data_IF_054021432019
#
_entry.id   IF_054021432019
#
_cell.length_a   1.000
_cell.length_b   1.000
_cell.length_c   1.000
_cell.angle_alpha   90.00
_cell.angle_beta   90.00
_cell.angle_gamma   90.00
#
_symmetry.space_group_name_H-M   'P 1'
#
loop_
_entity.id
_entity.type
_entity.pdbx_description
1 polymer ?
#
# COMPACT_ATOMS: atom_id res chain seq x y z
N UNK A 1 -31.03 -7.48 34.63
CA UNK A 1 -29.75 -7.51 34.44
C UNK A 1 -29.19 -7.04 33.25
N UNK A 2 -28.49 -5.82 33.05
CA UNK A 2 -27.85 -5.62 31.84
C UNK A 2 -26.25 -5.55 31.90
N UNK A 3 -24.93 -6.45 31.23
CA UNK A 3 -24.21 -6.79 31.28
C UNK A 3 -23.53 -5.45 30.55
N UNK A 4 -22.74 -4.65 31.52
CA UNK A 4 -21.93 -3.37 30.46
C UNK A 4 -20.99 -3.95 29.86
N UNK A 5 -21.17 -3.92 28.35
CA UNK A 5 -20.43 -4.11 27.97
C UNK A 5 -18.76 -2.55 27.78
N UNK A 6 -17.82 -3.92 28.46
CA UNK A 6 -16.47 -3.28 28.74
C UNK A 6 -16.47 -2.44 27.63
N UNK A 7 -15.85 -1.33 27.35
CA UNK A 7 -15.65 -0.23 26.50
C UNK A 7 -13.78 -1.12 26.82
N UNK A 8 -13.35 -1.59 26.24
CA UNK A 8 -11.97 -2.05 25.80
C UNK A 8 -11.21 -0.42 25.59
N UNK A 9 -10.58 0.25 25.72
CA UNK A 9 -10.05 1.13 25.54
C UNK A 9 -8.29 0.51 25.22
N UNK A 10 -8.09 0.70 23.65
CA UNK A 10 -7.47 0.68 23.14
C UNK A 10 -5.85 2.07 23.59
N UNK A 11 -5.02 0.90 23.81
CA UNK A 11 -3.78 1.99 24.54
C UNK A 11 -2.80 2.18 23.68
N UNK A 12 -2.29 3.22 23.19
CA UNK A 12 -1.44 3.27 21.85
C UNK A 12 0.35 3.72 22.27
N UNK A 13 1.37 2.91 22.59
CA UNK A 13 2.17 3.34 22.60
C UNK A 13 2.89 4.08 21.49
N UNK A 14 3.71 5.34 21.68
CA UNK A 14 3.92 6.25 20.01
C UNK A 14 5.41 6.11 20.71
N UNK A 15 6.71 6.06 19.77
CA UNK A 15 7.98 5.72 19.25
C UNK A 15 8.38 6.79 18.30
N UNK A 16 9.23 7.76 18.45
CA UNK A 16 10.16 8.38 17.01
C UNK A 16 11.33 8.08 17.14
N UNK A 17 11.38 7.12 16.47
CA UNK A 17 13.12 6.59 15.84
C UNK A 17 13.59 7.18 14.87
N UNK A 18 15.13 7.94 14.63
CA UNK A 18 15.77 8.26 13.45
C UNK A 18 16.74 7.25 13.33
N UNK A 19 16.20 6.13 12.56
CA UNK A 19 16.72 4.97 11.88
C UNK A 19 17.91 4.95 11.86
N UNK A 20 18.19 5.99 10.31
CA UNK A 20 20.22 5.81 10.88
C UNK A 20 20.64 6.29 11.11
N UNK A 21 20.58 6.79 12.25
CA UNK A 21 21.78 6.73 13.41
C UNK A 21 21.55 5.61 14.27
N UNK A 22 20.61 4.62 13.89
CA UNK A 22 20.69 3.55 15.31
C UNK A 22 21.35 2.28 14.86
N UNK A 23 22.24 2.12 15.71
CA UNK A 23 23.60 1.31 15.79
C UNK A 23 22.91 -0.22 16.01
N UNK A 24 22.29 -0.14 17.43
CA UNK A 24 21.03 -1.22 17.82
C UNK A 24 19.70 -0.70 18.04
N UNK A 25 18.58 -1.87 17.93
CA UNK A 25 17.54 -1.76 18.39
C UNK A 25 17.25 -2.13 19.61
N UNK A 26 18.04 -2.79 20.54
CA UNK A 26 18.19 -3.88 21.40
C UNK A 26 17.36 -3.00 22.63
N UNK A 27 17.57 -1.17 23.35
CA UNK A 27 16.72 -0.92 24.24
C UNK A 27 15.30 -0.88 23.80
N UNK A 28 14.94 -0.72 22.83
CA UNK A 28 13.74 -0.07 21.62
C UNK A 28 13.19 -1.53 21.98
N UNK A 29 13.37 -2.68 21.67
CA UNK A 29 12.78 -4.13 21.31
C UNK A 29 12.87 -4.61 23.52
N UNK A 30 13.88 -3.92 23.56
CA UNK A 30 13.59 -4.47 25.42
C UNK A 30 12.18 -4.13 25.71
N UNK A 31 12.06 -2.19 25.53
CA UNK A 31 10.90 -1.59 25.86
C UNK A 31 9.56 -2.42 24.80
N UNK A 32 9.46 -2.58 24.09
CA UNK A 32 9.01 -3.59 23.00
C UNK A 32 8.48 -4.37 24.37
N UNK A 33 9.24 -5.61 24.64
CA UNK A 33 9.18 -6.93 24.83
C UNK A 33 8.33 -6.56 26.41
N UNK A 34 8.79 -5.68 27.30
CA UNK A 34 7.60 -5.19 28.08
C UNK A 34 6.58 -4.43 28.14
N UNK A 35 5.45 -3.87 27.34
CA UNK A 35 4.57 -3.64 26.67
C UNK A 35 3.60 -3.87 25.73
N UNK A 36 4.08 -4.44 24.59
CA UNK A 36 3.37 -5.18 23.74
C UNK A 36 3.47 -6.27 22.98
N UNK A 37 3.13 -6.92 21.95
CA UNK A 37 2.94 -8.02 20.96
C UNK A 37 2.18 -7.89 19.89
N UNK A 38 1.90 -6.64 19.68
CA UNK A 38 1.40 -6.08 18.22
C UNK A 38 2.35 -4.71 17.76
N UNK A 39 3.68 -4.87 16.66
CA UNK A 39 4.05 -3.40 16.76
C UNK A 39 3.60 -2.79 15.09
N UNK A 40 3.32 -1.29 15.48
CA UNK A 40 2.96 -0.76 14.08
C UNK A 40 4.52 -0.57 13.87
N UNK A 41 5.12 -0.85 12.57
CA UNK A 41 6.53 -0.50 12.16
C UNK A 41 6.27 0.68 10.68
N UNK A 42 5.87 2.13 10.87
CA UNK A 42 6.21 2.67 9.74
C UNK A 42 7.35 3.64 9.58
N UNK A 43 8.25 3.04 8.77
CA UNK A 43 9.36 3.49 7.89
C UNK A 43 9.71 2.42 6.95
N UNK A 44 10.88 3.08 6.29
CA UNK A 44 11.61 2.43 5.28
C UNK A 44 11.48 0.63 5.68
N UNK A 45 11.59 0.08 4.31
CA UNK A 45 11.57 -1.56 4.45
C UNK A 45 13.12 -1.87 4.70
N UNK A 46 14.07 -1.01 4.35
CA UNK A 46 15.24 -1.44 5.00
C UNK A 46 15.44 -1.36 6.11
N UNK A 47 15.06 -0.84 7.42
CA UNK A 47 15.29 -0.55 8.68
C UNK A 47 14.77 -1.66 9.11
N UNK A 48 13.09 -1.70 8.56
CA UNK A 48 11.91 -2.65 9.19
C UNK A 48 13.19 -3.90 8.89
N UNK A 49 14.07 -4.35 7.82
CA UNK A 49 14.01 -5.59 7.73
C UNK A 49 15.42 -5.84 9.04
N UNK A 50 16.30 -4.28 8.95
CA UNK A 50 17.23 -4.82 10.35
C UNK A 50 16.76 -5.09 11.59
N UNK A 51 16.00 -4.33 11.75
CA UNK A 51 15.00 -4.26 13.04
C UNK A 51 14.38 -5.84 13.45
N UNK A 52 14.02 -6.49 12.23
CA UNK A 52 13.45 -8.07 12.74
C UNK A 52 14.44 -8.76 12.58
N UNK A 53 15.44 -8.65 12.02
CA UNK A 53 16.92 -9.32 12.40
C UNK A 53 16.98 -9.41 13.68
N UNK A 54 17.49 -8.31 14.32
CA UNK A 54 17.46 -8.27 15.72
C UNK A 54 16.86 -8.49 16.28
N UNK A 55 15.10 -8.76 16.28
CA UNK A 55 14.21 -9.14 16.96
C UNK A 55 14.39 -10.43 16.96
N UNK A 56 14.62 -11.01 16.12
CA UNK A 56 14.80 -12.50 15.75
C UNK A 56 15.89 -13.02 16.98
N UNK A 57 16.97 -12.38 17.17
CA UNK A 57 18.26 -12.32 17.80
C UNK A 57 17.51 -12.56 19.37
N UNK A 58 16.58 -11.74 19.37
CA UNK A 58 15.84 -11.42 21.13
C UNK A 58 14.41 -12.55 21.16
N UNK A 59 14.18 -13.18 19.95
CA UNK A 59 13.24 -14.89 20.17
C UNK A 59 11.83 -13.70 20.35
N UNK A 60 12.02 -12.46 19.74
CA UNK A 60 10.76 -12.20 19.09
C UNK A 60 9.76 -12.09 17.77
N UNK A 61 10.62 -13.02 17.21
CA UNK A 61 9.77 -13.96 15.69
C UNK A 61 9.28 -15.03 15.74
N UNK A 62 9.21 -15.19 17.12
CA UNK A 62 8.61 -16.93 17.72
C UNK A 62 7.28 -16.87 16.68
N UNK A 63 6.38 -16.66 16.72
CA UNK A 63 4.85 -16.34 17.06
C UNK A 63 4.16 -15.83 17.44
N UNK A 64 4.61 -14.89 19.06
CA UNK A 64 4.15 -14.45 19.99
C UNK A 64 4.18 -12.81 20.01
N UNK A 65 4.51 -12.36 18.57
CA UNK A 65 5.00 -11.06 18.05
C UNK A 65 4.51 -10.74 16.52
N UNK A 66 3.70 -9.83 16.21
CA UNK A 66 3.19 -9.49 15.10
C UNK A 66 4.09 -8.27 14.48
N UNK A 67 3.95 -7.79 13.58
CA UNK A 67 5.17 -6.24 12.92
C UNK A 67 4.09 -6.55 11.79
N UNK A 68 3.46 -5.31 11.94
CA UNK A 68 2.46 -4.59 11.09
C UNK A 68 2.93 -3.38 10.40
N UNK A 69 3.26 -3.60 9.33
CA UNK A 69 3.78 -2.58 8.09
C UNK A 69 3.19 -2.03 6.96
N UNK A 70 2.99 -0.80 6.75
CA UNK A 70 2.59 -0.21 6.06
C UNK A 70 3.06 0.31 4.95
N UNK A 71 3.34 0.10 3.27
CA UNK A 71 3.77 -0.09 1.59
C UNK A 71 2.83 1.20 1.18
N UNK A 72 3.23 2.54 1.06
CA UNK A 72 1.90 2.75 0.56
C UNK A 72 1.70 3.04 -1.23
N UNK A 73 3.43 2.36 -1.78
CA UNK A 73 3.29 1.74 -3.08
C UNK A 73 4.46 0.94 -3.31
N UNK A 74 4.26 0.03 -3.86
CA UNK A 74 5.22 -1.40 -4.34
C UNK A 74 6.80 -0.53 -5.05
N UNK A 75 7.34 0.57 -4.72
CA UNK A 75 8.33 1.27 -5.24
C UNK A 75 9.65 0.83 -4.59
N UNK A 76 10.60 -0.21 -4.57
CA UNK A 76 11.39 -0.65 -3.80
C UNK A 76 12.33 0.72 -3.51
N UNK A 77 12.57 1.64 -4.84
CA UNK A 77 13.72 2.73 -4.62
C UNK A 77 12.85 4.06 -3.52
N UNK A 78 11.46 3.82 -3.24
CA UNK A 78 11.25 4.64 -2.68
C UNK A 78 10.80 4.11 -1.31
N UNK A 79 10.43 2.80 -0.90
CA UNK A 79 10.11 2.11 -0.18
C UNK A 79 11.56 1.42 0.81
N UNK A 80 12.36 1.24 -0.23
CA UNK A 80 13.33 0.22 0.40
C UNK A 80 12.77 -1.22 0.31
N UNK A 81 13.93 -2.08 0.27
CA UNK A 81 13.99 -3.48 -0.05
C UNK A 81 13.77 -4.19 1.14
N UNK A 82 12.39 -4.93 1.23
CA UNK A 82 12.09 -5.94 2.62
C UNK A 82 13.18 -7.75 2.06
N UNK A 83 13.61 -7.15 0.92
CA UNK A 83 13.71 -8.45 0.58
C UNK A 83 14.43 -9.59 1.71
N UNK A 84 14.78 -10.79 1.57
CA UNK A 84 15.51 -11.62 2.42
C UNK A 84 16.89 -11.59 1.83
N UNK A 85 17.00 -11.60 0.47
CA UNK A 85 18.28 -11.54 -0.65
C UNK A 85 19.28 -10.84 -0.50
N UNK A 86 19.67 -10.42 0.25
CA UNK A 86 20.82 -9.19 0.35
C UNK A 86 21.86 -9.69 0.08
N UNK A 87 22.96 -9.40 -0.14
CA UNK A 87 24.83 -9.22 0.06
C UNK A 87 25.41 -9.52 1.48
N UNK A 88 24.05 -10.31 2.34
CA UNK A 88 24.77 -10.45 3.51
C UNK A 88 25.29 -11.81 4.22
N UNK A 89 26.11 -11.97 4.76
CA UNK A 89 26.36 -13.56 5.27
C UNK A 89 25.27 -14.26 5.07
N UNK A 90 25.53 -15.43 5.45
CA UNK A 90 24.47 -16.41 5.15
C UNK A 90 22.80 -16.57 6.72
N UNK A 91 23.98 -16.53 8.01
CA UNK A 91 23.47 -16.60 9.26
C UNK A 91 22.16 -15.40 9.30
N UNK A 92 22.60 -14.12 8.62
CA UNK A 92 21.68 -13.30 8.48
C UNK A 92 20.63 -13.56 6.97
N UNK A 93 20.40 -13.78 6.38
CA UNK A 93 19.86 -14.65 5.60
C UNK A 93 18.69 -14.94 5.93
N UNK A 94 19.42 -16.29 6.72
CA UNK A 94 18.13 -17.31 7.51
C UNK A 94 17.53 -16.43 7.96
N UNK A 95 17.80 -15.83 9.42
CA UNK A 95 17.50 -14.98 10.41
C UNK A 95 16.19 -14.11 9.80
N UNK A 96 16.59 -13.37 8.46
CA UNK A 96 15.39 -12.43 7.84
C UNK A 96 14.61 -13.16 7.23
N UNK A 97 14.91 -14.66 6.36
CA UNK A 97 13.78 -15.38 6.08
C UNK A 97 12.85 -15.72 6.81
N UNK A 98 13.63 -16.21 8.46
CA UNK A 98 12.41 -16.86 9.45
C UNK A 98 12.18 -15.57 9.83
N UNK A 99 12.45 -14.02 10.22
CA UNK A 99 12.30 -12.94 11.20
C UNK A 99 10.48 -12.33 9.94
N UNK A 100 10.57 -12.63 8.85
CA UNK A 100 9.84 -11.87 7.43
C UNK A 100 8.57 -12.68 7.82
N UNK A 101 8.84 -14.08 8.48
CA UNK A 101 6.97 -14.57 8.44
C UNK A 101 6.32 -14.05 9.76
N UNK A 102 7.26 -13.06 10.42
CA UNK A 102 6.24 -12.69 11.40
C UNK A 102 5.62 -10.83 10.94
N UNK A 103 5.79 -10.68 9.87
CA UNK A 103 5.44 -9.54 9.46
C UNK A 103 3.81 -9.33 8.78
N UNK A 104 3.13 -8.78 8.85
CA UNK A 104 1.86 -8.35 8.33
C UNK A 104 1.71 -6.89 6.96
N UNK A 105 1.58 -7.11 5.98
CA UNK A 105 2.13 -5.72 5.16
C UNK A 105 0.66 -5.54 5.04
N UNK A 106 0.51 -4.12 4.91
CA UNK A 106 -0.98 -3.57 4.35
C UNK A 106 -0.09 -2.39 3.20
N UNK A 107 -0.81 -2.67 2.40
CA UNK A 107 -0.45 -1.93 0.83
C UNK A 107 -1.55 -1.81 -0.11
N UNK A 108 -1.73 -0.59 -1.16
CA UNK A 108 -3.04 -0.59 -1.95
C UNK A 108 -2.76 -2.23 -2.80
N UNK A 109 -3.92 -2.74 -3.00
CA UNK A 109 -4.10 -3.65 -3.77
C UNK A 109 -3.94 -3.45 -5.07
N UNK A 110 -2.84 -3.55 -5.87
CA UNK A 110 -1.92 -3.47 -6.73
C UNK A 110 -1.85 -5.27 -7.85
N UNK A 111 -3.44 -5.41 -8.49
CA UNK A 111 -2.93 -6.55 -9.12
C UNK A 111 -2.08 -6.40 -10.33
N UNK A 112 -0.78 -6.49 -9.94
CA UNK A 112 0.44 -5.98 -10.84
C UNK A 112 0.10 -7.23 -12.33
N UNK A 113 -0.73 -8.01 -12.19
CA UNK A 113 -0.92 -8.28 -13.18
C UNK A 113 -2.13 -8.37 -13.99
N UNK A 114 -3.47 -7.42 -13.90
CA UNK A 114 -4.53 -6.83 -13.93
C UNK A 114 -4.55 -5.51 -14.49
N UNK A 115 -3.56 -4.73 -14.87
CA UNK A 115 -3.27 -3.44 -15.35
C UNK A 115 -4.13 -3.60 -16.95
N UNK A 116 -5.33 -2.97 -16.96
CA UNK A 116 -5.68 -3.55 -18.44
C UNK A 116 -4.71 -3.35 -19.81
N UNK A 117 -4.96 -3.58 -20.97
CA UNK A 117 -4.19 -3.70 -21.95
C UNK A 117 -4.31 -2.22 -22.33
N UNK A 118 -5.06 -1.41 -22.36
CA UNK A 118 -5.05 0.64 -22.03
C UNK A 118 -3.89 1.12 -21.25
N UNK A 119 -4.00 0.35 -20.02
CA UNK A 119 -2.91 1.01 -19.07
C UNK A 119 -1.45 0.49 -19.68
N UNK A 120 -1.16 -0.98 -20.03
CA UNK A 120 -0.07 -0.71 -20.53
C UNK A 120 -0.08 0.21 -21.68
N UNK A 121 -0.36 0.17 -22.33
CA UNK A 121 -0.29 0.92 -23.61
C UNK A 121 0.08 1.97 -23.09
N UNK A 122 -0.27 3.12 -22.04
CA UNK A 122 -0.33 4.38 -21.35
C UNK A 122 0.83 4.38 -20.54
N UNK A 123 1.13 3.56 -20.29
CA UNK A 123 2.76 3.49 -19.42
C UNK A 123 4.04 3.51 -20.80
N UNK A 124 3.52 2.67 -21.69
CA UNK A 124 4.57 2.75 -22.25
C UNK A 124 4.73 4.11 -23.11
N UNK A 125 3.69 4.77 -23.47
CA UNK A 125 3.80 5.88 -24.68
C UNK A 125 4.54 7.04 -22.98
N UNK A 126 4.02 7.06 -21.67
CA UNK A 126 4.64 7.60 -20.54
C UNK A 126 6.12 7.51 -21.02
N UNK A 127 6.64 6.32 -20.93
CA UNK A 127 7.91 6.03 -20.62
C UNK A 127 8.26 6.59 -22.04
N UNK A 128 8.03 6.39 -23.43
CA UNK A 128 8.98 7.36 -24.23
C UNK A 128 9.11 8.40 -24.41
N UNK A 129 7.55 9.56 -23.54
CA UNK A 129 7.78 10.60 -23.63
C UNK A 129 8.92 10.88 -22.52
N UNK A 130 8.88 10.21 -21.49
CA UNK A 130 9.81 10.74 -20.43
C UNK A 130 11.04 10.56 -21.02
N UNK A 131 11.20 9.21 -21.74
CA UNK A 131 13.03 9.59 -22.34
C UNK A 131 13.29 10.53 -23.58
N UNK A 132 12.10 10.70 -24.19
CA UNK A 132 12.79 12.01 -25.34
C UNK A 132 12.30 13.24 -24.83
N UNK A 133 11.86 13.62 -23.99
CA UNK A 133 11.57 15.10 -23.21
C UNK A 133 12.55 14.71 -22.36
N UNK A 134 13.14 14.38 -21.33
CA UNK A 134 13.45 14.75 -19.94
C UNK A 134 14.90 13.78 -19.97
N UNK A 135 15.22 13.22 -20.80
CA UNK A 135 16.11 11.89 -20.98
C UNK A 135 16.01 10.87 -19.42
N UNK A 136 15.09 10.58 -19.07
CA UNK A 136 14.62 9.64 -18.17
C UNK A 136 14.72 8.52 -18.73
N UNK A 137 15.63 7.68 -18.75
CA UNK A 137 15.99 6.04 -18.98
C UNK A 137 14.92 5.36 -17.02
N UNK A 138 13.98 5.06 -17.21
CA UNK A 138 13.48 4.13 -16.06
C UNK A 138 13.99 2.81 -16.47
N UNK A 139 14.55 1.93 -14.98
CA UNK A 139 14.60 0.56 -14.90
C UNK A 139 13.07 -0.17 -15.18
N UNK A 140 13.23 -1.17 -15.14
CA UNK A 140 11.69 -2.58 -15.44
C UNK A 140 11.03 -2.42 -13.69
N UNK A 141 11.64 -2.17 -12.97
CA UNK A 141 11.05 -1.50 -11.58
C UNK A 141 10.28 -0.55 -11.81
N UNK A 142 10.99 0.53 -12.16
CA UNK A 142 10.41 1.99 -11.82
C UNK A 142 9.25 2.44 -12.99
N UNK A 143 8.86 1.10 -13.94
CA UNK A 143 7.74 0.97 -14.95
C UNK A 143 6.30 1.93 -14.63
N UNK A 144 6.33 2.83 -15.26
CA UNK A 144 4.85 3.37 -14.69
C UNK A 144 3.46 2.54 -14.40
N UNK A 145 3.43 1.66 -15.27
CA UNK A 145 1.91 0.59 -14.86
C UNK A 145 2.82 0.10 -13.26
N UNK A 146 3.72 -0.08 -12.96
CA UNK A 146 3.91 -0.41 -11.44
C UNK A 146 3.74 0.51 -10.75
N UNK A 147 3.95 1.96 -10.81
CA UNK A 147 3.42 3.38 -10.15
C UNK A 147 1.85 3.38 -10.30
N UNK A 148 1.32 2.82 -9.59
CA UNK A 148 -0.12 3.35 -9.24
C UNK A 148 -0.86 4.85 -9.31
N UNK A 149 0.26 5.82 -8.38
CA UNK A 149 0.38 6.85 -9.18
C UNK A 149 0.07 7.42 -10.61
N UNK A 150 0.84 7.03 -11.07
CA UNK A 150 0.89 7.74 -12.53
C UNK A 150 -0.08 7.52 -13.30
N UNK A 151 -0.63 6.47 -13.23
CA UNK A 151 -2.28 5.85 -13.99
C UNK A 151 -3.52 6.49 -13.32
N UNK A 152 -3.39 6.48 -11.65
CA UNK A 152 -4.23 7.24 -11.23
C UNK A 152 -4.38 9.15 -11.41
N UNK A 153 -3.08 9.68 -11.50
CA UNK A 153 -3.49 10.51 -11.93
C UNK A 153 -4.13 10.91 -13.46
N UNK A 154 -3.61 10.40 -14.40
CA UNK A 154 -4.24 10.50 -15.40
C UNK A 154 -5.64 10.17 -15.61
N UNK A 155 -6.10 9.25 -14.84
CA UNK A 155 -7.61 9.02 -14.37
C UNK A 155 -7.87 10.55 -13.68
N UNK A 156 -7.95 10.83 -13.15
CA UNK A 156 -8.25 12.20 -12.29
C UNK A 156 -8.36 13.33 -13.31
N UNK A 157 -7.37 13.28 -14.16
CA UNK A 157 -7.75 14.21 -15.11
C UNK A 157 -8.99 14.57 -15.97
N UNK A 158 -9.15 12.96 -16.25
CA UNK A 158 -10.32 12.55 -17.21
C UNK A 158 -11.43 12.22 -16.42
N UNK A 159 -11.27 12.26 -15.01
CA UNK A 159 -12.65 12.38 -14.10
C UNK A 159 -12.83 13.33 -14.05
N UNK A 160 -12.06 14.59 -13.60
CA UNK A 160 -12.08 16.02 -13.48
C UNK A 160 -12.57 16.96 -15.26
N UNK A 161 -12.76 16.24 -16.10
CA UNK A 161 -12.94 17.02 -17.79
C UNK A 161 -14.50 16.36 -17.72
N UNK A 162 -14.52 15.12 -17.42
CA UNK A 162 -16.08 14.46 -17.14
C UNK A 162 -16.80 15.21 -16.43
N UNK A 163 -16.50 15.57 -15.13
CA UNK A 163 -17.52 16.26 -14.22
C UNK A 163 -17.90 18.13 -15.08
N UNK A 164 -17.06 18.18 -15.41
CA UNK A 164 -17.10 19.57 -15.95
C UNK A 164 -17.98 19.16 -17.46
N UNK A 165 -17.47 18.44 -18.68
CA UNK A 165 -18.60 18.15 -19.32
C UNK A 165 -19.93 18.24 -18.81
N UNK A 166 -19.95 17.48 -17.87
CA UNK A 166 -21.33 17.14 -16.98
C UNK A 166 -22.19 18.21 -16.71
N UNK A 167 -21.72 19.08 -16.03
CA UNK A 167 -21.84 20.43 -15.34
C UNK A 167 -22.62 21.37 -16.65
N UNK A 168 -21.03 21.82 -17.65
CA UNK A 168 -21.71 21.94 -18.45
C UNK A 168 -23.16 22.00 -19.28
N UNK A 169 -23.88 20.98 -19.93
CA UNK A 169 -24.16 20.25 -19.98
C UNK A 169 -25.56 20.75 -19.20
N UNK A 170 -25.59 20.15 -18.29
CA UNK A 170 -26.58 19.60 -17.05
C UNK A 170 -26.93 21.29 -16.19
N UNK A 171 -26.42 21.93 -15.81
CA UNK A 171 -26.27 22.97 -15.22
C UNK A 171 -25.85 24.20 -15.60
N UNK A 172 -25.47 24.16 -17.04
CA UNK A 172 -24.61 25.68 -17.78
C UNK A 172 -23.73 25.94 -16.93
N UNK A 173 -22.67 27.52 -17.65
CA UNK A 173 -21.79 27.74 -17.68
C UNK A 173 -21.26 28.13 -16.27
N UNK A 174 -22.21 28.85 -15.51
CA UNK A 174 -22.86 29.60 -14.48
C UNK A 174 -21.99 28.55 -13.84
N UNK A 175 -22.65 27.31 -13.41
CA UNK A 175 -22.41 26.31 -12.46
C UNK A 175 -20.88 25.79 -12.27
N UNK A 176 -19.85 26.01 -13.44
CA UNK A 176 -18.48 25.84 -13.53
C UNK A 176 -18.26 26.96 -13.07
N UNK A 177 -18.86 28.04 -12.57
CA UNK A 177 -17.76 28.74 -11.53
C UNK A 177 -17.73 28.66 -9.97
N UNK A 178 -18.70 28.25 -9.76
CA UNK A 178 -19.01 27.27 -8.65
C UNK A 178 -18.20 26.50 -7.71
N UNK A 179 -17.38 26.49 -7.36
CA UNK A 179 -16.21 25.49 -6.80
C UNK A 179 -17.07 24.81 -5.61
N UNK A 180 -18.18 24.86 -4.80
CA UNK A 180 -18.26 24.19 -4.10
C UNK A 180 -19.48 23.35 -4.89
N UNK A 181 -20.08 24.02 -5.79
CA UNK A 181 -21.33 23.11 -6.74
C UNK A 181 -20.54 21.91 -7.52
N UNK A 182 -19.52 22.07 -8.75
CA UNK A 182 -18.60 21.35 -8.91
C UNK A 182 -18.07 20.05 -7.99
N UNK A 183 -17.25 21.03 -7.16
CA UNK A 183 -16.85 19.67 -5.67
C UNK A 183 -17.95 18.54 -5.65
N UNK A 184 -19.42 18.90 -5.18
CA UNK A 184 -20.14 18.09 -4.43
C UNK A 184 -20.49 17.00 -6.20
N UNK A 185 -19.99 16.93 -7.09
CA UNK A 185 -20.50 16.37 -8.32
C UNK A 185 -19.49 15.07 -8.53
N UNK A 186 -18.49 15.03 -7.78
CA UNK A 186 -17.38 14.38 -7.46
C UNK A 186 -17.61 13.44 -6.69
N UNK A 187 -18.11 14.07 -5.62
CA UNK A 187 -18.52 12.69 -4.46
C UNK A 187 -19.89 11.68 -4.65
N UNK A 188 -19.19 10.73 -3.86
CA UNK A 188 -20.27 9.20 -3.63
C UNK A 188 -20.04 8.67 -5.19
N UNK A 189 -19.34 8.68 -5.71
CA UNK A 189 -18.98 8.37 -7.13
C UNK A 189 -18.13 7.72 -7.81
N UNK A 190 -18.05 6.60 -8.56
CA UNK A 190 -17.23 5.84 -9.25
C UNK A 190 -17.10 6.11 -10.40
N UNK A 191 -15.58 6.23 -10.84
CA UNK A 191 -14.84 6.59 -12.51
C UNK A 191 -14.45 5.71 -12.04
N UNK A 192 -14.25 5.34 -13.81
CA UNK A 192 -13.34 4.42 -14.40
C UNK A 192 -13.20 4.30 -15.99
N UNK A 193 -12.06 4.49 -16.02
CA UNK A 193 -11.97 4.53 -17.81
C UNK A 193 -10.64 3.72 -18.16
N UNK A 194 -10.51 2.51 -17.27
CA UNK A 194 -9.66 1.29 -17.62
C UNK A 194 -7.96 1.50 -17.57
N UNK A 195 -7.83 2.73 -16.93
CA UNK A 195 -6.50 3.19 -16.43
C UNK A 195 -6.42 3.29 -14.95
N UNK A 196 -7.39 3.48 -14.22
CA UNK A 196 -7.53 2.86 -12.50
C UNK A 196 -9.08 3.18 -12.44
N UNK A 197 -9.29 2.94 -11.49
CA UNK A 197 -10.76 3.15 -10.94
C UNK A 197 -10.77 3.98 -9.37
N UNK A 198 -11.25 5.17 -9.21
CA UNK A 198 -11.32 5.71 -8.78
C UNK A 198 -13.03 5.98 -7.62
N UNK A 199 -13.06 5.63 -6.79
CA UNK A 199 -14.35 5.82 -6.15
C UNK A 199 -13.68 7.13 -4.86
N UNK A 200 -14.93 7.94 -5.07
CA UNK A 200 -15.01 8.82 -3.96
C UNK A 200 -16.50 9.15 -3.16
N UNK A 201 -15.67 8.96 -1.75
CA UNK A 201 -16.25 9.14 -0.75
C UNK A 201 -17.37 10.22 -0.26
N UNK A 202 -18.59 10.36 0.43
CA UNK A 202 -18.76 11.52 0.78
C UNK A 202 -17.84 12.57 1.46
N UNK A 203 -17.33 12.04 1.81
CA UNK A 203 -16.24 12.73 3.07
C UNK A 203 -15.14 13.21 1.97
N UNK A 204 -15.38 13.07 0.62
CA UNK A 204 -14.48 13.33 -0.18
C UNK A 204 -12.96 13.16 -0.05
N UNK A 205 -12.86 11.68 0.10
CA UNK A 205 -11.85 11.24 0.30
C UNK A 205 -11.78 9.93 -0.72
N UNK A 206 -10.95 9.79 -1.63
CA UNK A 206 -10.61 8.34 -2.41
C UNK A 206 -10.75 7.30 -1.40
N UNK A 207 -11.48 6.21 -1.80
CA UNK A 207 -11.32 4.98 -1.04
C UNK A 207 -10.42 3.86 -2.02
N UNK A 208 -9.22 3.35 -1.46
CA UNK A 208 -8.43 2.73 -2.04
C UNK A 208 -8.87 1.41 -1.96
N UNK A 209 -8.77 1.03 -2.28
CA UNK A 209 -8.69 -1.24 -2.46
C UNK A 209 -7.55 -1.34 -1.42
N UNK A 210 -6.80 -1.87 -0.39
CA UNK A 210 -5.97 -2.25 0.35
C UNK A 210 -5.98 -3.74 0.77
N UNK A 211 -4.83 -4.11 0.42
CA UNK A 211 -4.33 -5.99 0.95
C UNK A 211 -3.39 -6.14 1.91
N UNK A 212 -4.07 -6.61 3.04
CA UNK A 212 -2.91 -7.33 3.17
C UNK A 212 -2.23 -8.83 3.15
N UNK A 213 -0.92 -8.34 3.14
CA UNK A 213 -0.24 -9.71 2.42
C UNK A 213 1.05 -9.97 3.81
N UNK A 214 1.38 -11.53 3.86
CA UNK A 214 2.20 -11.94 4.82
C UNK A 214 3.44 -12.58 3.79
N UNK A 215 4.38 -12.83 4.34
CA UNK A 215 6.03 -13.94 4.36
C UNK A 215 5.49 -15.45 4.21
N UNK A 216 5.35 -16.27 3.19
CA UNK A 216 5.63 -17.75 3.46
C UNK A 216 6.78 -18.16 3.99
N UNK A 217 6.80 -18.30 5.60
CA UNK A 217 7.91 -18.86 6.57
C UNK A 217 9.33 -19.55 5.48
N UNK A 218 10.66 -19.14 5.63
CA UNK A 218 11.90 -19.93 4.70
C UNK A 218 11.66 -20.02 3.67
N UNK A 219 10.62 -19.13 3.16
CA UNK A 219 10.80 -18.89 1.37
C UNK A 219 11.15 -17.01 1.08
N UNK A 220 10.23 -16.42 2.02
CA UNK A 220 10.23 -15.36 1.81
C UNK A 220 9.92 -14.71 0.69
N UNK A 221 8.71 -15.62 0.01
CA UNK A 221 7.59 -15.05 -0.58
C UNK A 221 6.60 -14.42 -0.28
N UNK A 222 6.42 -13.22 -0.58
CA UNK A 222 4.85 -12.79 -0.12
C UNK A 222 3.54 -13.32 -0.99
N UNK A 223 2.35 -13.62 0.00
CA UNK A 223 1.09 -13.75 -0.91
C UNK A 223 0.21 -12.60 0.07
N UNK A 224 -0.56 -12.65 -0.81
CA UNK A 224 -1.94 -11.56 -0.54
C UNK A 224 -3.05 -12.54 0.26
N UNK A 225 -3.14 -12.28 1.50
CA UNK A 225 -4.11 -12.90 3.04
C UNK A 225 -5.76 -12.27 2.73
N UNK A 226 -5.43 -11.18 2.86
CA UNK A 226 -6.93 -10.43 2.43
C UNK A 226 -7.33 -8.88 1.95
N UNK A 227 -8.26 -8.89 0.99
CA UNK A 227 -8.86 -7.63 0.21
C UNK A 227 -9.80 -6.97 1.07
N UNK A 228 -9.55 -5.91 1.11
CA UNK A 228 -10.18 -5.04 1.38
C UNK A 228 -11.35 -4.13 0.60
N UNK A 229 -12.62 -4.36 0.06
CA UNK A 229 -13.33 -3.86 -0.79
C UNK A 229 -14.22 -2.55 -0.45
N UNK A 230 -14.19 -0.97 -0.84
CA UNK A 230 -14.74 -0.01 -0.88
C UNK A 230 -16.23 -0.33 -0.49
N UNK A 231 -16.68 -1.22 -1.42
CA UNK A 231 -18.42 -1.15 -1.52
C UNK A 231 -18.98 -2.72 -1.57
N UNK A 232 -20.01 -3.43 -1.17
CA UNK A 232 -20.25 -4.57 -1.02
C UNK A 232 -20.34 -4.84 -2.70
N UNK A 233 -19.83 -5.82 -2.82
CA UNK A 233 -20.03 -6.28 -4.09
C UNK A 233 -21.25 -7.04 -4.53
N UNK A 234 -22.53 -6.28 -5.11
CA UNK A 234 -23.35 -6.70 -5.60
C UNK A 234 -22.92 -7.11 -6.95
N UNK A 235 -22.65 -8.43 -6.90
CA UNK A 235 -22.50 -9.69 -8.02
C UNK A 235 -20.90 -9.21 -8.62
N UNK A 236 -19.88 -9.83 -8.17
CA UNK A 236 -19.43 -10.43 -9.20
C UNK A 236 -18.39 -11.44 -8.44
N UNK A 237 -18.70 -12.81 -7.95
CA UNK A 237 -17.47 -13.60 -6.96
C UNK A 237 -16.93 -14.13 -8.02
N UNK A 238 -15.76 -14.23 -8.66
CA UNK A 238 -14.79 -14.46 -9.45
C UNK A 238 -14.36 -15.61 -8.18
N UNK A 239 -14.51 -16.67 -8.43
CA UNK A 239 -13.60 -17.88 -8.01
C UNK A 239 -12.64 -18.41 -7.62
N UNK A 240 -11.74 -17.40 -7.18
CA UNK A 240 -10.35 -18.07 -7.23
C UNK A 240 -10.36 -19.79 -7.05
N UNK A 241 -10.05 -20.30 -8.02
CA UNK A 241 -8.96 -21.56 -7.61
C UNK A 241 -7.99 -21.16 -8.17
N UNK A 242 -6.75 -21.77 -7.33
CA UNK A 242 -5.65 -21.73 -7.24
C UNK A 242 -5.25 -23.31 -7.37
N UNK A 243 -4.95 -23.04 -9.07
CA UNK A 243 -4.54 -24.51 -9.55
C UNK A 243 -2.93 -24.99 -8.97
N UNK A 244 -2.66 -25.54 -8.38
CA UNK A 244 -1.62 -25.78 -7.71
C UNK A 244 -0.55 -26.33 -8.28
#
# INVERSE_FOLDING_TARGET
>A
MTNPKAVSSLLIYKRNVVCKDVLSYDVLLSEIRAVTRVVFFLGRQDYLRRFLIEASIHNMTNGEYVYICSEAYQLPTDTGNLSWAHRDPNDEITRAQQALGSVLMVHPYNPLFNASHKGYQLAERFQEKANCMLNLSRSTYDQPVRDALILASYSTVGFFAQVLNETLHSDGIELLRDGRAISSKFLQRLYQDGYSEIYMEESGIRHTRLMVSHFIKNTGIREGWHVSFPYSPTVHEENFTIDG
#
